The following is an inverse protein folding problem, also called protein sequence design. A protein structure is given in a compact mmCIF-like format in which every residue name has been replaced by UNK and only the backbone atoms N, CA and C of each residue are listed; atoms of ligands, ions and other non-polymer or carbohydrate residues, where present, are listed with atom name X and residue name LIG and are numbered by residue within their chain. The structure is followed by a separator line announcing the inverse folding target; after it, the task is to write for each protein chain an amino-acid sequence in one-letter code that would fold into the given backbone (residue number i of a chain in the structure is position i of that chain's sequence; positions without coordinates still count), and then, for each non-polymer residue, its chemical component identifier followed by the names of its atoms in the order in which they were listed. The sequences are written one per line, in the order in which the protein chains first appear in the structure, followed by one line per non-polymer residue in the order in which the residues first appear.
data_IF_735285707330
#
_entry.id   IF_735285707330
#
_cell.length_a   1.000
_cell.length_b   1.000
_cell.length_c   1.000
_cell.angle_alpha   90.00
_cell.angle_beta   90.00
_cell.angle_gamma   90.00
#
_symmetry.space_group_name_H-M   'P 1'
#
loop_
_entity.id
_entity.type
_entity.pdbx_description
1 polymer ?
#
# COMPACT_ATOMS: atom_id res chain seq x y z
N UNK A 1 -1.29 20.82 -37.88
CA UNK A 1 -0.02 20.66 -36.90
C UNK A 1 -1.01 20.48 -35.62
N UNK A 2 -0.78 19.00 -35.37
CA UNK A 2 -1.89 19.24 -33.78
C UNK A 2 -0.66 18.22 -33.24
N UNK A 3 -0.48 19.42 -31.94
CA UNK A 3 0.38 18.76 -31.28
C UNK A 3 -0.31 18.04 -30.17
N UNK A 4 -0.43 16.72 -30.45
CA UNK A 4 -0.74 16.11 -29.42
C UNK A 4 0.10 16.56 -28.01
N UNK A 5 -0.73 17.20 -27.33
CA UNK A 5 -0.27 17.35 -25.76
C UNK A 5 -0.28 15.88 -25.36
N UNK A 6 1.57 15.42 -25.54
CA UNK A 6 1.43 14.25 -24.12
C UNK A 6 1.66 14.53 -23.04
N UNK A 7 0.05 14.61 -22.69
CA UNK A 7 0.02 14.63 -21.05
C UNK A 7 1.20 13.44 -20.10
N UNK A 8 2.16 13.95 -19.19
CA UNK A 8 2.56 13.13 -18.75
C UNK A 8 1.91 11.65 -18.59
N UNK A 9 2.79 10.75 -18.77
CA UNK A 9 2.74 9.46 -18.92
C UNK A 9 1.77 9.36 -17.06
N UNK A 10 0.18 9.02 -17.03
CA UNK A 10 -0.39 8.88 -15.84
C UNK A 10 0.33 7.61 -15.15
N UNK A 11 1.34 7.63 -14.16
CA UNK A 11 2.19 7.06 -13.79
C UNK A 11 1.09 6.90 -12.57
N UNK A 12 0.04 5.96 -12.84
CA UNK A 12 -0.74 4.69 -11.74
C UNK A 12 0.20 4.42 -10.56
N UNK A 13 0.59 4.64 -9.42
CA UNK A 13 1.00 4.10 -8.51
C UNK A 13 0.58 2.70 -7.73
N UNK A 14 -0.58 2.60 -7.71
CA UNK A 14 -2.10 1.71 -6.91
C UNK A 14 -3.03 1.28 -8.30
N UNK A 15 -3.66 0.64 -8.34
CA UNK A 15 -4.13 -0.55 -8.89
C UNK A 15 -5.62 -0.18 -8.33
N UNK A 16 -6.62 0.59 -8.46
CA UNK A 16 -8.06 0.79 -8.34
C UNK A 16 -8.59 -1.32 -8.38
N UNK A 17 -8.33 -1.46 -9.29
CA UNK A 17 -8.55 -3.07 -9.20
C UNK A 17 -8.43 -4.10 -7.72
N UNK A 18 -7.00 -3.56 -6.97
CA UNK A 18 -6.56 -4.65 -5.93
C UNK A 18 -7.17 -3.59 -4.92
N UNK A 19 -7.56 -1.90 -5.04
CA UNK A 19 -8.57 -1.80 -3.99
C UNK A 19 -9.63 -2.05 -4.04
N UNK A 20 -10.54 -2.63 -5.09
CA UNK A 20 -11.54 -3.21 -4.62
C UNK A 20 -11.50 -4.72 -4.09
N UNK A 21 -10.48 -5.11 -4.60
CA UNK A 21 -10.37 -6.58 -4.12
C UNK A 21 -10.29 -6.16 -2.82
N UNK A 22 -9.57 -5.45 -2.38
CA UNK A 22 -9.40 -5.29 -0.56
C UNK A 22 -10.23 -5.17 -0.04
N UNK A 23 -11.12 -3.81 -0.79
CA UNK A 23 -12.19 -3.82 -0.20
C UNK A 23 -13.50 -4.96 0.49
N UNK A 24 -13.11 -6.13 -0.81
CA UNK A 24 -13.99 -7.24 0.24
C UNK A 24 -13.66 -7.60 1.67
N UNK A 25 -12.40 -7.45 1.93
CA UNK A 25 -11.96 -7.61 3.25
C UNK A 25 -11.89 -6.28 4.43
N UNK A 26 -12.41 -5.11 3.61
CA UNK A 26 -12.41 -3.90 3.74
C UNK A 26 -12.85 -3.39 5.47
N UNK A 27 -13.65 -4.01 5.94
CA UNK A 27 -14.11 -3.89 7.43
C UNK A 27 -12.62 -3.56 8.38
N UNK A 28 -11.80 -4.75 7.52
CA UNK A 28 -10.51 -4.47 8.28
C UNK A 28 -9.58 -3.28 7.99
N UNK A 29 -10.08 -2.11 6.97
CA UNK A 29 -9.11 -0.99 6.44
C UNK A 29 -8.24 -1.54 5.88
N UNK A 30 -8.09 -2.67 4.98
CA UNK A 30 -7.22 -3.34 4.14
C UNK A 30 -6.54 -1.94 3.29
N UNK A 31 -7.86 -1.71 2.32
CA UNK A 31 -8.15 -0.95 1.11
C UNK A 31 -7.41 0.61 1.60
N UNK A 32 -7.37 0.55 2.84
CA UNK A 32 -7.23 2.18 2.89
C UNK A 32 -5.85 2.32 3.64
N UNK A 33 -5.52 1.52 4.06
CA UNK A 33 -3.60 0.72 4.37
C UNK A 33 -2.80 0.95 2.92
N UNK A 34 -3.62 0.52 1.86
CA UNK A 34 -2.81 0.35 0.85
C UNK A 34 -3.14 1.70 0.06
N UNK A 35 -4.16 2.48 -0.08
CA UNK A 35 -3.98 3.84 -0.48
C UNK A 35 -3.03 4.67 0.41
N UNK A 36 -2.00 4.69 1.71
CA UNK A 36 -1.93 5.30 2.40
C UNK A 36 -2.34 6.02 3.17
N UNK A 37 -3.81 5.83 3.71
CA UNK A 37 -4.42 6.37 4.56
C UNK A 37 -4.09 5.36 5.91
N UNK A 38 -2.75 5.17 6.88
CA UNK A 38 -2.81 4.41 8.02
C UNK A 38 -3.96 4.82 9.09
N UNK A 39 -3.55 5.96 9.27
CA UNK A 39 -5.07 6.37 10.80
C UNK A 39 -6.28 6.34 10.71
N UNK A 40 -6.82 6.79 9.16
CA UNK A 40 -8.01 5.76 8.72
C UNK A 40 -8.32 4.41 8.51
N UNK A 41 -7.00 3.76 8.29
CA UNK A 41 -6.93 2.10 8.26
C UNK A 41 -7.34 1.34 9.25
N UNK A 42 -6.31 2.44 10.90
CA UNK A 42 -6.23 2.05 12.25
C UNK A 42 -7.63 1.96 13.03
N UNK A 43 -8.41 3.56 12.36
CA UNK A 43 -9.84 3.85 12.80
C UNK A 43 -10.56 2.57 12.23
N UNK A 44 -10.17 2.13 11.02
CA UNK A 44 -11.14 1.44 10.32
C UNK A 44 -11.24 -0.04 10.94
N UNK A 45 -9.86 -0.69 11.53
CA UNK A 45 -9.81 -2.33 11.67
C UNK A 45 -10.33 -2.34 12.98
N UNK A 46 -9.72 -1.45 14.09
CA UNK A 46 -10.62 -1.34 15.58
C UNK A 46 -12.25 -0.87 15.58
N UNK A 47 -12.97 -0.69 14.27
CA UNK A 47 -14.25 -0.29 14.16
C UNK A 47 -15.30 -1.16 13.77
N UNK A 48 -14.52 -2.14 13.03
CA UNK A 48 -14.83 -3.33 11.72
C UNK A 48 -15.52 -1.88 10.72
N UNK A 49 -14.80 -0.99 10.44
CA UNK A 49 -15.25 0.00 9.43
C UNK A 49 -16.46 0.73 9.40
N UNK A 50 -16.06 1.42 10.93
CA UNK A 50 -17.43 2.21 11.77
C UNK A 50 -19.22 1.35 11.17
N UNK A 51 -18.77 0.40 12.19
CA UNK A 51 -20.44 -0.54 12.31
C UNK A 51 -20.28 -0.97 10.74
N UNK A 52 -19.96 -0.93 9.83
CA UNK A 52 -20.14 -1.68 8.58
C UNK A 52 -20.56 -0.66 7.31
N UNK A 53 -21.17 0.77 7.76
CA UNK A 53 -21.64 1.78 7.27
C UNK A 53 -20.51 2.71 6.40
N UNK A 54 -19.19 2.37 7.37
CA UNK A 54 -18.17 3.21 6.20
C UNK A 54 -17.42 2.20 5.56
N UNK A 55 -17.09 1.20 5.71
CA UNK A 55 -17.22 -0.04 4.62
C UNK A 55 -17.87 0.80 3.24
N UNK A 56 -19.51 0.49 3.15
CA UNK A 56 -20.20 0.60 2.40
C UNK A 56 -19.98 2.15 1.73
N UNK A 57 -19.49 3.02 2.49
CA UNK A 57 -19.36 4.35 1.71
C UNK A 57 -17.84 3.96 0.84
N UNK A 58 -16.43 3.54 1.32
CA UNK A 58 -15.84 3.52 0.84
C UNK A 58 -15.84 2.97 -0.60
N UNK A 59 -16.93 2.38 -1.46
CA UNK A 59 -17.03 1.15 -2.56
C UNK A 59 -17.12 3.16 -3.75
N UNK A 60 -17.57 4.09 -2.98
CA UNK A 60 -17.30 5.72 -3.79
C UNK A 60 -16.21 6.28 -3.51
N UNK A 61 -15.20 5.87 -2.24
CA UNK A 61 -14.22 6.59 -2.12
C UNK A 61 -12.63 5.94 -2.34
N UNK A 62 -12.78 4.73 -2.96
CA UNK A 62 -11.73 4.05 -3.60
C UNK A 62 -10.85 4.93 -4.82
N UNK A 63 -11.91 5.31 -5.85
CA UNK A 63 -11.20 6.26 -6.94
C UNK A 63 -10.68 7.32 -6.63
N UNK A 64 -11.22 8.04 -5.84
CA UNK A 64 -10.58 9.29 -4.92
C UNK A 64 -9.33 9.27 -4.13
N UNK A 65 -9.55 8.06 -3.40
CA UNK A 65 -8.23 7.78 -2.55
C UNK A 65 -6.94 7.18 -3.61
N UNK A 66 -7.28 6.56 -4.63
CA UNK A 66 -6.28 6.33 -5.92
C UNK A 66 -5.57 7.34 -6.37
N UNK A 67 -6.36 8.58 -6.91
CA UNK A 67 -5.54 9.66 -7.67
C UNK A 67 -5.19 10.18 -6.34
N UNK A 68 -5.20 10.38 -4.38
CA UNK A 68 -4.74 11.06 -4.16
C UNK A 68 -3.16 10.36 -3.47
N UNK A 69 -3.50 8.85 -3.87
CA UNK A 69 -2.02 8.53 -3.76
C UNK A 69 -1.17 8.43 -5.18
N UNK A 70 -1.52 8.29 -6.34
CA UNK A 70 -0.83 8.44 -7.73
C UNK A 70 0.04 10.11 -7.08
N UNK A 71 -0.68 11.13 -6.67
CA UNK A 71 -0.35 12.62 -6.30
C UNK A 71 0.19 12.73 -5.06
N UNK A 72 0.83 11.61 -3.94
CA UNK A 72 1.56 11.57 -3.05
C UNK A 72 3.02 10.59 -3.34
N UNK A 73 2.56 9.82 -3.75
CA UNK A 73 3.48 8.67 -4.00
C UNK A 73 4.26 8.83 -5.07
N UNK A 74 5.52 8.50 -5.28
CA UNK A 74 6.49 8.12 -6.14
C UNK A 74 6.91 7.01 -7.20
N UNK A 75 6.37 6.79 -8.50
CA UNK A 75 6.40 6.16 -8.84
C UNK A 75 7.56 5.37 -9.60
N UNK A 76 8.23 4.13 -9.60
CA UNK A 76 9.46 3.98 -10.10
C UNK A 76 9.58 2.29 -10.38
N UNK A 77 11.29 1.87 -10.18
CA UNK A 77 11.41 -0.02 -9.96
C UNK A 77 10.63 -0.80 -9.16
N UNK A 78 10.47 0.11 -7.79
CA UNK A 78 9.33 -0.83 -6.96
C UNK A 78 8.48 -0.88 -7.21
N UNK A 79 7.34 -1.62 -7.38
CA UNK A 79 6.12 -1.97 -7.58
C UNK A 79 4.88 -2.19 -6.38
N UNK A 80 4.15 -0.57 -6.43
CA UNK A 80 3.07 -1.02 -4.66
C UNK A 80 2.60 -2.27 -4.82
N UNK A 81 1.98 -2.54 -5.73
CA UNK A 81 0.94 -3.68 -5.84
C UNK A 81 1.55 -4.59 -5.70
N UNK A 82 2.96 -5.22 -5.86
CA UNK A 82 3.76 -6.20 -5.71
C UNK A 82 4.21 -6.40 -4.31
N UNK A 83 4.72 -4.76 -3.93
CA UNK A 83 4.89 -4.74 -2.41
C UNK A 83 4.34 -5.18 -1.19
N UNK A 84 2.67 -4.69 -1.77
CA UNK A 84 1.49 -5.01 -0.51
C UNK A 84 1.00 -6.29 -0.90
N UNK A 85 1.29 -7.51 -2.08
CA UNK A 85 0.78 -8.64 -1.93
C UNK A 85 2.02 -9.35 -1.14
N UNK A 86 3.28 -9.01 -1.46
CA UNK A 86 4.43 -9.82 -0.55
C UNK A 86 4.70 -9.08 0.37
N UNK A 87 3.87 -8.31 1.11
CA UNK A 87 3.59 -7.40 2.72
C UNK A 87 2.03 -8.92 3.20
N UNK A 88 1.51 -8.87 2.49
CA UNK A 88 0.22 -9.50 3.07
C UNK A 88 0.13 -11.11 3.00
N UNK A 89 0.76 -11.40 1.92
CA UNK A 89 1.21 -13.10 2.19
C UNK A 89 2.34 -13.42 2.56
N UNK A 90 3.13 -12.75 2.88
CA UNK A 90 4.78 -13.43 2.92
C UNK A 90 5.63 -12.21 3.60
N UNK A 91 4.82 -11.36 3.99
CA UNK A 91 5.49 -10.13 4.97
C UNK A 91 5.92 -10.72 6.34
N UNK A 92 5.60 -11.67 7.23
CA UNK A 92 6.23 -12.56 8.05
C UNK A 92 7.71 -13.21 7.63
N UNK A 93 7.62 -13.41 6.92
CA UNK A 93 9.54 -13.86 6.33
C UNK A 93 9.81 -12.21 5.49
N UNK A 94 9.18 -11.28 5.55
CA UNK A 94 10.58 -10.11 5.06
C UNK A 94 9.95 -9.71 3.81
N UNK A 95 9.34 -10.97 2.92
CA UNK A 95 9.84 -10.84 1.22
C UNK A 95 9.69 -9.35 0.50
N UNK A 96 8.49 -8.40 1.45
CA UNK A 96 8.48 -7.02 0.46
C UNK A 96 9.51 -6.19 1.22
N UNK A 97 9.83 -6.65 2.03
CA UNK A 97 11.94 -6.04 2.51
C UNK A 97 12.69 -6.64 1.51
N UNK A 98 12.74 -7.23 1.54
CA UNK A 98 13.70 -8.00 0.09
C UNK A 98 13.53 -7.53 -1.23
N UNK A 99 12.22 -7.36 -1.72
CA UNK A 99 11.94 -6.60 -2.99
C UNK A 99 12.23 -5.27 -2.54
N UNK A 100 12.45 -4.42 -1.53
CA UNK A 100 12.69 -3.10 -1.81
C UNK A 100 13.99 -2.77 -1.72
N UNK A 101 14.64 -4.06 -1.95
CA UNK A 101 16.55 -4.10 -1.30
C UNK A 101 16.88 -4.39 0.00
N UNK A 102 15.62 -4.15 0.91
CA UNK A 102 16.05 -4.04 2.44
C UNK A 102 16.48 -5.19 2.88
N UNK A 103 17.56 -6.06 2.57
CA UNK A 103 18.27 -7.62 2.85
C UNK A 103 18.07 -7.45 4.36
N UNK A 104 19.25 -6.69 5.02
CA UNK A 104 19.54 -6.79 6.52
C UNK A 104 18.22 -7.13 7.06
N UNK A 105 16.96 -6.35 6.92
CA UNK A 105 15.83 -6.17 7.49
C UNK A 105 14.74 -7.51 7.01
N UNK A 106 15.52 -7.58 5.95
CA UNK A 106 14.55 -9.05 5.41
C UNK A 106 14.91 -10.64 6.34
N UNK A 107 16.35 -10.87 6.39
CA UNK A 107 17.04 -11.78 6.72
C UNK A 107 16.46 -11.37 8.65
N UNK A 108 16.51 -10.22 8.93
CA UNK A 108 16.03 -10.33 10.56
C UNK A 108 14.69 -10.87 10.68
N UNK A 109 13.75 -10.47 9.71
CA UNK A 109 11.90 -10.62 9.89
C UNK A 109 12.36 -12.30 9.32
N UNK A 110 13.49 -12.75 8.71
CA UNK A 110 12.71 -14.34 8.13
C UNK A 110 13.15 -15.08 9.29
N UNK A 111 13.93 -14.67 10.44
CA UNK A 111 14.55 -15.33 11.85
C UNK A 111 13.51 -15.16 12.78
N UNK A 112 13.06 -13.82 12.87
CA UNK A 112 12.05 -13.58 13.80
C UNK A 112 10.55 -13.91 13.72
N UNK A 113 10.22 -13.92 12.60
CA UNK A 113 8.61 -14.31 12.29
C UNK A 113 8.41 -12.61 11.88
N UNK A 114 8.93 -11.42 10.83
CA UNK A 114 8.93 -10.63 11.64
C UNK A 114 8.66 -9.58 12.41
N UNK A 115 9.51 -9.83 13.47
CA UNK A 115 9.77 -9.59 14.90
C UNK A 115 8.48 -9.33 15.76
N UNK A 116 8.13 -10.75 15.68
CA UNK A 116 7.19 -11.54 16.44
C UNK A 116 5.58 -10.16 16.33
N UNK A 117 5.40 -10.27 14.66
CA UNK A 117 3.96 -9.59 14.19
C UNK A 117 4.26 -8.23 14.05
N UNK A 118 4.71 -7.35 14.90
CA UNK A 118 4.61 -6.00 15.15
C UNK A 118 5.28 -5.15 14.18
N UNK A 119 6.79 -5.86 13.42
CA UNK A 119 7.27 -5.73 12.39
C UNK A 119 6.09 -5.46 11.27
N UNK A 120 5.84 -6.40 11.18
CA UNK A 120 4.28 -6.48 10.13
C UNK A 120 2.95 -5.23 10.06
N UNK A 121 2.87 -5.15 11.21
CA UNK A 121 1.98 -4.41 11.68
C UNK A 121 2.85 -2.78 11.52
N UNK A 122 3.63 -3.00 11.97
CA UNK A 122 4.65 -1.32 11.28
C UNK A 122 4.35 -1.08 10.12
N UNK A 123 4.80 -1.79 9.00
CA UNK A 123 4.82 -2.14 7.52
C UNK A 123 3.69 -1.88 6.52
N UNK A 124 2.53 -1.99 7.42
CA UNK A 124 1.64 -1.95 7.31
C UNK A 124 0.54 -0.40 7.32
N UNK A 125 1.67 0.35 7.87
CA UNK A 125 1.49 1.97 7.99
C UNK A 125 2.53 2.17 7.09
N UNK A 126 3.56 2.09 7.24
CA UNK A 126 4.74 2.48 6.02
C UNK A 126 5.31 2.28 5.23
N UNK A 127 4.65 1.16 4.53
CA UNK A 127 5.44 0.35 3.39
C UNK A 127 5.09 1.55 2.05
N UNK A 128 4.38 2.30 1.70
CA UNK A 128 3.78 3.20 0.65
C UNK A 128 5.14 4.03 0.85
N UNK A 129 5.21 4.51 1.73
CA UNK A 129 6.05 5.78 2.41
C UNK A 129 8.05 5.16 1.91
N UNK A 130 8.07 4.18 2.24
CA UNK A 130 9.05 3.24 2.10
C UNK A 130 9.50 2.79 0.47
N UNK A 131 8.12 2.59 -0.36
CA UNK A 131 8.62 2.52 -1.33
C UNK A 131 8.49 3.55 -1.91
N UNK A 132 8.05 4.94 -1.90
CA UNK A 132 8.13 5.98 -2.49
C UNK A 132 9.47 6.60 -2.65
N UNK A 133 10.12 6.44 -1.23
CA UNK A 133 11.29 6.52 -0.94
C UNK A 133 12.85 5.90 -1.57
N UNK A 134 12.47 4.56 -1.99
CA UNK A 134 13.31 3.86 -2.79
C UNK A 134 13.07 4.07 -4.05
N UNK A 135 12.07 4.46 -4.73
CA UNK A 135 11.66 4.79 -5.69
C UNK A 135 12.57 6.07 -6.27
N UNK A 136 12.34 6.96 -5.37
CA UNK A 136 12.94 8.60 -4.80
C UNK A 136 14.44 8.34 -5.17
N UNK A 137 15.09 7.85 -4.52
CA UNK A 137 16.33 7.41 -4.53
C UNK A 137 17.20 6.67 -5.60
N UNK A 138 16.44 6.50 -6.83
CA UNK A 138 17.12 5.60 -7.26
C UNK A 138 17.09 6.15 -9.00
N UNK A 139 16.53 6.96 -8.76
CA UNK A 139 16.14 8.25 -10.22
C UNK A 139 17.61 8.67 -10.80
#
# INVERSE_FOLDING_TARGET
MNSYQQGAPFHDTHSKVIGYLLWIFGFTGSHRFYYGKPITGTIWFFTLGLLGIGWLIDLFLIPSMDREADLRFQSGRVDYNIAWILLTFLGVFGLHRLYQGKWVTAIIYFFTGGLFLVGVLYDFWTLNSQVSEVNASRR
#
